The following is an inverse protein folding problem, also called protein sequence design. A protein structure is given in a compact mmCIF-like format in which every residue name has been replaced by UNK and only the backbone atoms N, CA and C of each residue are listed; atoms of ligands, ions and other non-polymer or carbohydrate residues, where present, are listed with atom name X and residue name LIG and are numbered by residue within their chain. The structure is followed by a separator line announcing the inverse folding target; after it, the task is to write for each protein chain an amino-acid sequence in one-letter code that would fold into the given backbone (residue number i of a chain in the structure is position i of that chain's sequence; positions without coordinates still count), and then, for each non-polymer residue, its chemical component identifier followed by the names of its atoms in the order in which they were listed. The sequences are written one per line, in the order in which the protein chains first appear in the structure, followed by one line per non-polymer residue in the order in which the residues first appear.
data_IF_391930443104
#
_entry.id   IF_391930443104
#
_cell.length_a   1.000
_cell.length_b   1.000
_cell.length_c   1.000
_cell.angle_alpha   90.00
_cell.angle_beta   90.00
_cell.angle_gamma   90.00
#
_symmetry.space_group_name_H-M   'P 1'
#
loop_
_entity.id
_entity.type
_entity.pdbx_description
1 polymer ?
#
# COMPACT_ATOMS: atom_id res chain seq x y z
N UNK A 1 -20.65 -42.06 18.29
CA UNK A 1 -20.39 -41.33 17.06
C UNK A 1 -19.95 -39.76 16.84
N UNK A 2 -19.14 -39.36 16.84
CA UNK A 2 -18.82 -37.99 17.03
C UNK A 2 -18.43 -37.41 15.63
N UNK A 3 -19.37 -36.38 14.74
CA UNK A 3 -19.46 -36.02 14.09
C UNK A 3 -18.38 -34.84 13.45
N UNK A 4 -17.69 -35.45 12.76
CA UNK A 4 -16.38 -35.19 12.64
C UNK A 4 -16.05 -33.67 12.16
N UNK A 5 -16.46 -32.19 12.88
CA UNK A 5 -16.35 -31.37 12.80
C UNK A 5 -15.38 -30.95 11.03
N UNK A 6 -16.04 -30.43 10.31
CA UNK A 6 -15.32 -30.21 8.46
C UNK A 6 -14.53 -29.29 9.27
N UNK A 7 -13.00 -29.48 8.86
CA UNK A 7 -12.21 -28.86 8.85
C UNK A 7 -12.57 -28.68 7.56
N UNK A 8 -12.90 -27.15 7.13
CA UNK A 8 -13.25 -26.37 5.62
C UNK A 8 -12.01 -26.58 5.29
N UNK A 9 -11.38 -26.69 4.07
CA UNK A 9 -10.11 -26.72 3.65
C UNK A 9 -10.27 -25.05 3.50
N UNK A 10 -8.80 -24.16 3.80
CA UNK A 10 -8.90 -22.86 3.96
C UNK A 10 -8.04 -22.68 2.34
N UNK A 11 -9.70 -22.48 1.79
CA UNK A 11 -9.56 -21.92 0.47
C UNK A 11 -9.07 -20.96 -0.16
N UNK A 12 -7.68 -20.99 0.00
CA UNK A 12 -6.71 -19.81 -0.15
C UNK A 12 -6.44 -20.24 -1.50
N UNK A 13 -7.22 -18.92 -2.23
CA UNK A 13 -6.85 -18.95 -3.57
C UNK A 13 -4.94 -18.47 -3.47
N UNK A 14 -4.11 -18.68 -4.57
CA UNK A 14 -2.89 -17.97 -4.00
C UNK A 14 -2.90 -16.83 -4.91
N UNK A 15 -2.98 -15.39 -4.11
CA UNK A 15 -2.74 -14.56 -4.77
C UNK A 15 -3.96 -13.77 -4.63
N UNK A 16 -5.18 -14.01 -4.17
CA UNK A 16 -6.33 -13.86 -3.72
C UNK A 16 -6.65 -14.00 -2.40
N UNK A 17 -6.52 -11.90 -1.71
CA UNK A 17 -7.25 -12.04 -0.41
C UNK A 17 -8.53 -12.75 0.34
N UNK A 18 -8.32 -12.92 1.46
CA UNK A 18 -10.41 -13.00 1.81
C UNK A 18 -10.57 -11.93 2.54
N UNK A 19 -11.83 -11.89 2.74
CA UNK A 19 -12.77 -10.80 2.89
C UNK A 19 -12.38 -9.97 4.10
N UNK A 20 -11.69 -10.54 4.79
CA UNK A 20 -10.72 -9.92 5.72
C UNK A 20 -9.22 -9.14 5.96
N UNK A 21 -8.48 -9.72 4.47
CA UNK A 21 -7.98 -9.38 4.25
C UNK A 21 -8.14 -8.12 3.25
N UNK A 22 -8.79 -8.39 2.52
CA UNK A 22 -9.53 -7.18 1.13
C UNK A 22 -10.01 -5.69 2.34
N UNK A 23 -10.69 -6.01 3.62
CA UNK A 23 -10.82 -4.67 4.33
C UNK A 23 -9.97 -4.20 5.42
N UNK A 24 -8.52 -5.05 5.37
CA UNK A 24 -7.95 -4.23 6.10
C UNK A 24 -6.73 -3.71 4.76
N UNK A 25 -6.86 -4.17 3.81
CA UNK A 25 -6.31 -3.54 2.34
C UNK A 25 -7.04 -2.13 2.71
N UNK A 26 -8.26 -2.03 2.40
CA UNK A 26 -9.00 -1.03 1.79
C UNK A 26 -8.89 -0.04 3.18
N UNK A 27 -9.23 -0.65 4.17
CA UNK A 27 -9.07 0.85 5.84
C UNK A 27 -7.75 1.19 5.51
N UNK A 28 -6.45 -0.13 5.26
CA UNK A 28 -5.31 0.62 5.23
C UNK A 28 -5.05 2.08 3.93
N UNK A 29 -5.32 1.78 2.78
CA UNK A 29 -5.32 2.49 1.76
C UNK A 29 -5.87 3.98 2.32
N UNK A 30 -7.04 3.51 2.58
CA UNK A 30 -7.95 4.98 2.61
C UNK A 30 -7.20 6.01 3.84
N UNK A 31 -6.79 5.22 5.08
CA UNK A 31 -6.41 5.62 6.40
C UNK A 31 -4.68 6.35 5.44
N UNK A 32 -3.78 5.68 4.45
CA UNK A 32 -2.34 5.88 4.04
C UNK A 32 -3.06 7.27 3.38
N UNK A 33 -3.57 7.37 2.26
CA UNK A 33 -4.34 7.76 1.59
C UNK A 33 -4.18 9.52 2.16
N UNK A 34 -5.34 9.36 2.86
CA UNK A 34 -5.91 10.88 3.81
C UNK A 34 -4.75 11.52 4.49
N UNK A 35 -3.38 10.63 5.01
CA UNK A 35 -2.45 10.63 5.53
C UNK A 35 -1.42 12.20 4.30
N UNK A 36 -1.62 10.99 3.19
CA UNK A 36 -0.70 11.96 1.73
C UNK A 36 -1.36 12.89 1.74
N UNK A 37 -2.98 13.26 1.30
CA UNK A 37 -3.73 14.35 1.05
C UNK A 37 -3.35 15.41 2.57
N UNK A 38 -3.20 15.58 3.66
CA UNK A 38 -2.83 16.14 4.49
C UNK A 38 -1.71 17.09 4.17
N UNK A 39 -0.33 16.38 3.68
CA UNK A 39 0.83 16.27 3.28
C UNK A 39 1.50 16.91 2.45
N UNK A 40 0.17 16.61 1.12
CA UNK A 40 0.73 17.43 -0.42
C UNK A 40 -0.61 17.55 -1.17
N UNK A 41 -0.58 18.52 -1.78
CA UNK A 41 -1.24 19.17 -2.32
C UNK A 41 -1.26 17.72 -3.78
N UNK A 42 -1.59 16.83 -3.65
CA UNK A 42 -1.23 15.85 -4.68
C UNK A 42 -2.03 16.23 -5.97
N UNK A 43 -1.15 16.55 -7.00
CA UNK A 43 -1.79 16.64 -8.66
C UNK A 43 -2.82 15.91 -9.13
N UNK A 44 -3.75 16.23 -9.38
CA UNK A 44 -5.14 14.85 -9.37
C UNK A 44 -5.07 14.45 -10.72
N UNK A 45 -4.15 14.83 -11.50
CA UNK A 45 -3.32 13.99 -12.51
C UNK A 45 -2.64 12.97 -12.53
N UNK A 46 -2.53 12.59 -11.11
CA UNK A 46 -1.64 11.48 -10.89
C UNK A 46 -2.02 10.77 -9.41
N UNK A 47 -3.39 11.26 -9.24
CA UNK A 47 -4.13 10.61 -8.63
C UNK A 47 -4.45 9.33 -8.03
N UNK A 48 -5.00 8.87 -9.50
CA UNK A 48 -5.30 7.37 -9.54
C UNK A 48 -4.06 6.23 -10.11
N UNK A 49 -2.66 6.93 -10.68
CA UNK A 49 -1.65 6.23 -10.39
C UNK A 49 -0.94 6.42 -8.94
N UNK A 50 -0.68 7.53 -8.32
CA UNK A 50 -0.43 7.10 -6.93
C UNK A 50 -1.11 5.83 -5.82
N UNK A 51 -2.70 5.96 -6.61
CA UNK A 51 -3.75 5.22 -5.68
C UNK A 51 -3.06 4.00 -6.00
N UNK A 52 -3.20 3.48 -6.85
CA UNK A 52 -3.07 2.01 -7.37
C UNK A 52 -1.54 1.75 -7.09
N UNK A 53 -0.23 2.67 -7.01
CA UNK A 53 0.88 2.62 -6.23
C UNK A 53 0.36 2.34 -4.66
N UNK A 54 0.10 3.22 -4.00
CA UNK A 54 -0.25 3.06 -2.56
C UNK A 54 -1.16 1.56 -1.97
N UNK A 55 -1.71 0.79 -3.16
CA UNK A 55 -2.63 -0.70 -3.11
C UNK A 55 -1.26 -1.75 -3.32
N UNK A 56 -0.23 -1.23 -3.93
CA UNK A 56 0.64 -2.42 -4.51
C UNK A 56 1.43 -2.44 -3.14
N UNK A 57 1.72 -1.15 -2.67
CA UNK A 57 2.49 -1.40 -1.44
C UNK A 57 2.20 -1.89 0.01
N UNK A 58 0.91 -1.78 -0.60
CA UNK A 58 0.17 -2.39 1.19
C UNK A 58 0.29 -3.42 0.90
N UNK A 59 -0.13 -4.25 -0.55
CA UNK A 59 -0.44 -5.68 -0.36
C UNK A 59 1.24 -6.31 -0.04
N UNK A 60 2.21 -5.21 -0.84
CA UNK A 60 3.29 -5.86 -0.57
C UNK A 60 3.65 -6.06 0.75
N UNK A 61 3.39 -4.92 1.99
CA UNK A 61 3.34 -4.70 3.35
C UNK A 61 2.32 -5.91 4.18
N UNK A 62 1.64 -6.21 3.75
CA UNK A 62 0.39 -7.51 4.76
C UNK A 62 0.99 -8.90 4.04
N UNK A 63 1.90 -9.25 2.85
CA UNK A 63 2.90 -9.88 2.77
C UNK A 63 3.66 -10.19 3.88
N UNK A 64 4.62 -9.66 3.93
CA UNK A 64 5.46 -9.03 5.38
C UNK A 64 4.86 -9.52 6.66
N UNK A 65 3.54 -9.43 6.45
CA UNK A 65 3.03 -9.37 8.49
C UNK A 65 3.33 -8.20 9.11
N UNK A 66 2.65 -6.80 9.05
CA UNK A 66 2.15 -6.31 10.15
C UNK A 66 1.31 -6.17 10.93
N UNK A 67 1.30 -5.83 12.30
CA UNK A 67 0.65 -6.07 13.85
C UNK A 67 -0.90 -5.38 13.54
N UNK A 68 -0.74 -4.84 12.83
CA UNK A 68 -1.66 -3.29 12.68
C UNK A 68 -2.56 -2.61 11.92
N UNK A 69 -3.34 -2.22 11.56
CA UNK A 69 -3.78 -1.64 10.00
C UNK A 69 -3.05 -0.10 10.07
N UNK A 70 -3.19 0.47 11.28
CA UNK A 70 -2.39 1.91 11.65
C UNK A 70 -1.04 1.99 11.15
N UNK A 71 0.20 0.96 11.51
CA UNK A 71 1.44 0.56 11.64
C UNK A 71 1.24 -0.03 9.97
N UNK A 72 0.78 -0.95 9.30
CA UNK A 72 0.52 -0.93 7.62
C UNK A 72 0.55 0.33 7.14
N UNK A 73 -0.72 1.17 7.30
CA UNK A 73 -0.89 2.58 6.86
C UNK A 73 0.18 3.49 6.88
N UNK A 74 1.22 3.20 8.21
CA UNK A 74 2.41 3.88 8.13
C UNK A 74 3.46 4.03 7.52
N UNK A 75 3.74 2.80 7.82
CA UNK A 75 4.91 1.73 6.33
C UNK A 75 4.55 2.18 5.50
N UNK A 76 2.81 2.22 5.00
CA UNK A 76 2.72 2.29 3.34
C UNK A 76 3.11 3.45 2.48
N UNK A 77 3.08 4.91 3.68
CA UNK A 77 3.09 5.55 3.66
C UNK A 77 4.48 5.95 3.20
N UNK A 78 5.26 5.44 4.34
CA UNK A 78 6.74 6.23 4.65
C UNK A 78 7.38 5.20 3.18
N UNK A 79 7.21 4.32 2.51
CA UNK A 79 7.55 3.31 1.93
C UNK A 79 7.41 4.37 0.25
N UNK A 80 6.10 4.78 0.22
CA UNK A 80 5.42 5.42 -0.90
C UNK A 80 6.45 6.74 -1.26
N UNK A 81 6.37 7.79 0.07
CA UNK A 81 7.24 8.84 -0.21
C UNK A 81 8.84 8.15 -0.16
N UNK A 82 9.76 7.31 -0.05
CA UNK A 82 10.87 6.91 -0.42
C UNK A 82 10.86 6.72 -1.89
N UNK A 83 9.82 5.94 -2.34
CA UNK A 83 9.36 5.44 -3.76
C UNK A 83 9.48 6.35 -4.59
N UNK A 84 8.49 7.69 -4.31
CA UNK A 84 8.53 8.79 -5.07
C UNK A 84 9.47 8.77 -6.46
N UNK A 85 8.81 8.48 -6.86
CA UNK A 85 10.43 8.99 -8.25
C UNK A 85 10.46 10.26 -8.12
N UNK A 86 11.77 10.44 -7.75
CA UNK A 86 12.79 11.77 -7.66
C UNK A 86 12.44 12.58 -9.06
N UNK A 87 12.05 13.18 -9.11
CA UNK A 87 11.79 14.20 -10.54
C UNK A 87 13.18 14.28 -10.55
N UNK A 88 13.46 13.92 -11.86
CA UNK A 88 14.73 13.92 -12.61
C UNK A 88 15.18 15.27 -12.18
N UNK A 89 16.24 14.81 -11.37
CA UNK A 89 16.83 16.17 -11.19
C UNK A 89 18.43 16.37 -12.06
N UNK A 90 18.09 16.46 -13.24
CA UNK A 90 18.76 16.70 -14.34
C UNK A 90 19.81 18.18 -13.76
N UNK A 91 21.03 17.56 -13.23
CA UNK A 91 21.54 18.54 -12.61
C UNK A 91 22.15 18.55 -14.21
N UNK A 92 22.14 19.42 -14.95
CA UNK A 92 22.38 20.61 -16.27
C UNK A 92 23.24 21.68 -15.32
N UNK A 93 24.33 21.24 -14.12
CA UNK A 93 24.91 22.02 -13.88
C UNK A 93 25.99 22.57 -14.61
N UNK A 94 25.81 23.64 -15.48
CA UNK A 94 26.45 24.69 -16.01
C UNK A 94 27.85 24.89 -15.55
N UNK A 95 28.92 24.51 -16.71
CA UNK A 95 29.96 24.63 -16.67
C UNK A 95 29.89 25.36 -18.08
N UNK A 96 30.69 27.26 -17.92
CA UNK A 96 31.59 27.40 -17.21
C UNK A 96 32.85 27.91 -18.36
N UNK A 97 32.55 28.95 -18.73
CA UNK A 97 33.15 29.61 -19.60
C UNK A 97 33.48 31.06 -19.40
#
# INVERSE_FOLDING_TARGET
MFESMMLTPNFRFPGVLNSQELLVAEAAQARAWAALDYDARTDAELEVEARDRLGRIILQQMSRGSDSISDLAAAAVAEFKATKPAMRVEITGRQGG
#
